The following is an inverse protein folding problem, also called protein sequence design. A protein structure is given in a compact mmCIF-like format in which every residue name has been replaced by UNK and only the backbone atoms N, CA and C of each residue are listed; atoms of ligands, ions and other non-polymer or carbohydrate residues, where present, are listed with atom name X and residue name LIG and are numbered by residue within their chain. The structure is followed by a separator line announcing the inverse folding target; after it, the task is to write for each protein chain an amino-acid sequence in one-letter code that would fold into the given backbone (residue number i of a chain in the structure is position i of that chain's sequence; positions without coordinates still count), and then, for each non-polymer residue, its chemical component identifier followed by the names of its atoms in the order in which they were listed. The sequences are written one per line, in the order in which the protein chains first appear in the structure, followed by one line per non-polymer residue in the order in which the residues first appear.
data_IF_042789053791
#
_entry.id   IF_042789053791
#
_cell.length_a   1.000
_cell.length_b   1.000
_cell.length_c   1.000
_cell.angle_alpha   90.00
_cell.angle_beta   90.00
_cell.angle_gamma   90.00
#
_symmetry.space_group_name_H-M   'P 1'
#
loop_
_entity.id
_entity.type
_entity.pdbx_description
1 polymer ?
#
# COMPACT_ATOMS: atom_id res chain seq x y z
N UNK A 1 4.25 -10.81 14.34
CA UNK A 1 4.78 -9.64 13.29
C UNK A 1 3.57 -10.47 12.32
N UNK A 2 2.34 -9.70 11.95
CA UNK A 2 1.57 -10.42 11.04
C UNK A 2 1.54 -8.90 9.55
N UNK A 3 1.62 -9.78 8.58
CA UNK A 3 0.88 -8.63 7.37
C UNK A 3 -0.45 -8.63 7.09
N UNK A 4 -1.43 -8.02 6.78
CA UNK A 4 -2.79 -7.93 6.56
C UNK A 4 -2.48 -7.05 5.18
N UNK A 5 -3.85 -8.31 3.98
CA UNK A 5 -3.67 -7.57 2.66
C UNK A 5 -5.51 -7.75 2.59
N UNK A 6 -5.69 -7.08 1.26
CA UNK A 6 -7.07 -7.43 0.71
C UNK A 6 -7.49 -6.41 -0.15
N UNK A 7 -8.79 -5.72 0.58
CA UNK A 7 -9.70 -4.78 0.48
C UNK A 7 -9.37 -3.16 0.22
N UNK A 8 -8.38 -3.22 1.26
CA UNK A 8 -7.61 -1.62 1.38
C UNK A 8 -6.51 -1.50 0.31
N UNK A 9 -6.11 -2.45 -0.25
CA UNK A 9 -4.65 -2.48 -1.47
C UNK A 9 -3.91 -1.66 -0.61
N UNK A 10 -3.68 -1.72 -0.02
CA UNK A 10 -2.85 -1.38 0.76
C UNK A 10 -2.04 -2.71 2.15
N UNK A 11 -0.79 -3.09 1.74
CA UNK A 11 -0.45 -4.06 3.18
C UNK A 11 -0.38 -3.14 4.53
N UNK A 12 -0.84 -3.99 5.57
CA UNK A 12 -0.99 -3.70 6.96
C UNK A 12 0.23 -4.08 7.94
N UNK A 13 0.53 -3.64 8.98
CA UNK A 13 1.63 -3.99 9.75
C UNK A 13 0.91 -4.25 11.35
N UNK A 14 0.88 -5.59 11.31
CA UNK A 14 0.27 -5.40 12.97
C UNK A 14 1.90 -6.47 13.55
N UNK A 15 1.70 -6.26 15.23
CA UNK A 15 2.42 -6.77 16.25
C UNK A 15 1.75 -6.92 17.38
N UNK A 16 2.29 -8.17 18.15
CA UNK A 16 2.05 -8.20 19.27
C UNK A 16 2.95 -7.69 20.09
N UNK A 17 2.33 -7.41 21.33
CA UNK A 17 3.16 -7.05 22.88
C UNK A 17 3.59 -8.13 23.34
N UNK A 18 4.22 -7.94 24.28
CA UNK A 18 5.00 -9.10 25.41
C UNK A 18 3.59 -10.09 25.78
N UNK A 19 2.66 -9.39 26.16
CA UNK A 19 0.86 -9.99 26.46
C UNK A 19 0.68 -10.94 25.79
N UNK A 20 0.93 -11.20 24.36
CA UNK A 20 0.28 -11.38 23.04
C UNK A 20 -0.82 -10.84 22.27
N UNK A 21 -1.27 -9.30 22.89
CA UNK A 21 -2.31 -8.70 22.63
C UNK A 21 -1.38 -7.85 20.83
N UNK A 22 -2.83 -8.30 19.71
CA UNK A 22 -1.96 -8.12 18.62
C UNK A 22 -2.72 -6.38 19.15
N UNK A 23 -2.05 -5.78 17.74
CA UNK A 23 -2.68 -4.01 17.82
C UNK A 23 -1.89 -3.85 16.34
N UNK A 24 -2.60 -2.76 15.44
CA UNK A 24 -1.81 -2.55 14.15
C UNK A 24 -1.53 -1.17 13.84
N UNK A 25 0.26 -1.39 13.77
CA UNK A 25 1.33 -0.29 13.58
C UNK A 25 1.43 0.44 12.66
N UNK A 26 0.84 0.09 11.70
CA UNK A 26 0.73 1.29 10.50
C UNK A 26 0.80 0.70 8.59
N UNK A 27 0.48 1.16 8.11
CA UNK A 27 0.51 1.07 6.43
C UNK A 27 1.70 0.60 5.57
N UNK A 28 2.08 -0.05 4.73
CA UNK A 28 3.57 -0.19 4.28
C UNK A 28 3.88 0.82 3.30
N UNK A 29 2.55 1.40 2.68
CA UNK A 29 2.54 2.40 1.62
C UNK A 29 2.20 3.79 2.32
N UNK A 30 2.38 3.94 3.53
CA UNK A 30 2.33 5.14 3.87
C UNK A 30 3.06 6.48 3.35
N UNK A 31 2.54 7.16 2.16
CA UNK A 31 3.58 8.55 2.03
C UNK A 31 3.56 9.19 3.18
N UNK A 32 4.60 9.69 3.43
CA UNK A 32 4.35 11.01 4.16
C UNK A 32 4.41 12.02 3.51
N UNK A 33 3.28 12.43 4.20
CA UNK A 33 2.49 13.94 3.52
C UNK A 33 3.99 14.90 3.85
N UNK A 34 4.34 15.36 2.60
CA UNK A 34 4.80 16.63 2.18
C UNK A 34 3.96 17.82 2.59
N UNK A 35 4.52 18.85 3.85
CA UNK A 35 3.33 19.78 3.64
C UNK A 35 3.84 20.67 1.60
N UNK A 36 2.57 20.66 0.92
CA UNK A 36 2.85 21.63 0.23
C UNK A 36 2.97 23.02 0.02
N UNK A 37 3.96 23.41 0.27
CA UNK A 37 4.33 24.36 -0.19
C UNK A 37 4.44 24.84 -1.25
N UNK A 38 3.52 25.39 -2.66
CA UNK A 38 3.48 26.59 -3.54
C UNK A 38 2.12 26.26 -4.51
N UNK A 39 1.59 27.54 -3.93
CA UNK A 39 0.43 28.08 -5.39
C UNK A 39 0.85 28.27 -6.65
N UNK A 40 0.75 27.12 -7.60
CA UNK A 40 0.80 27.15 -8.87
C UNK A 40 0.60 26.26 -9.49
N UNK A 41 -0.28 26.51 -10.56
CA UNK A 41 -0.66 25.09 -11.92
C UNK A 41 -2.06 24.87 -11.70
N UNK A 42 -3.29 25.02 -11.34
CA UNK A 42 -4.38 25.07 -11.30
C UNK A 42 -5.26 24.18 -12.67
N UNK A 43 -4.29 24.64 -13.72
CA UNK A 43 -4.93 24.54 -14.84
C UNK A 43 -4.03 22.93 -15.24
N UNK A 44 -3.11 22.57 -14.69
CA UNK A 44 -2.45 21.06 -15.46
C UNK A 44 -3.22 19.88 -14.62
N UNK A 45 -3.75 20.03 -13.38
CA UNK A 45 -4.38 19.00 -12.59
C UNK A 45 -5.22 18.52 -13.22
N UNK A 46 -5.93 19.62 -14.20
CA UNK A 46 -7.31 19.13 -14.90
C UNK A 46 -7.27 17.95 -15.67
N UNK A 47 -6.24 18.57 -17.23
CA UNK A 47 -5.46 17.93 -17.93
C UNK A 47 -5.43 16.60 -17.99
N UNK A 48 -4.54 16.57 -16.47
CA UNK A 48 -4.02 14.85 -16.03
C UNK A 48 -5.34 14.07 -15.69
N UNK A 49 -6.18 14.73 -15.22
CA UNK A 49 -7.35 14.03 -14.40
C UNK A 49 -8.09 14.05 -16.05
N UNK A 50 -8.14 14.44 -17.09
CA UNK A 50 -8.99 14.04 -18.82
C UNK A 50 -8.17 12.84 -19.35
N UNK A 51 -7.18 12.93 -19.34
CA UNK A 51 -6.21 11.78 -20.03
C UNK A 51 -6.33 10.42 -19.11
N UNK A 52 -6.49 10.55 -17.57
CA UNK A 52 -6.84 8.93 -17.22
C UNK A 52 -8.01 8.64 -16.44
N UNK A 53 -9.32 9.30 -17.17
CA UNK A 53 -10.43 9.14 -17.33
C UNK A 53 -11.02 7.92 -18.06
N UNK A 54 -9.82 7.99 -19.39
CA UNK A 54 -9.74 6.82 -20.61
C UNK A 54 -9.74 5.67 -20.41
N UNK A 55 -9.76 4.76 -19.32
CA UNK A 55 -9.18 3.71 -19.00
C UNK A 55 -9.86 3.21 -18.14
N UNK A 56 -11.04 3.74 -17.08
CA UNK A 56 -12.03 3.23 -16.25
C UNK A 56 -13.38 3.64 -16.26
N UNK A 57 -14.33 2.98 -16.46
CA UNK A 57 -15.97 4.11 -16.28
C UNK A 57 -15.67 3.93 -15.22
N UNK A 58 -16.16 5.18 -15.10
CA UNK A 58 -16.94 5.80 -14.11
C UNK A 58 -18.19 5.41 -13.21
N UNK A 59 -17.97 4.09 -12.29
CA UNK A 59 -18.94 3.66 -11.21
C UNK A 59 -19.43 4.91 -11.21
N UNK A 60 -20.82 5.23 -10.62
CA UNK A 60 -21.36 6.71 -9.69
C UNK A 60 -21.65 6.13 -8.16
N UNK A 61 -20.71 5.27 -7.77
CA UNK A 61 -20.76 4.53 -6.71
C UNK A 61 -19.93 5.96 -5.60
N UNK A 62 -20.59 6.50 -5.16
CA UNK A 62 -20.05 7.50 -3.44
C UNK A 62 -18.85 6.81 -2.84
N UNK A 63 -18.00 5.75 -3.26
CA UNK A 63 -16.64 5.91 -2.57
C UNK A 63 -16.33 7.06 -2.43
N UNK A 64 -16.26 7.77 -0.65
CA UNK A 64 -15.07 8.62 -0.74
C UNK A 64 -14.08 8.63 -1.35
N UNK A 65 -13.83 9.96 -1.28
CA UNK A 65 -12.67 10.68 -2.29
C UNK A 65 -11.32 10.74 -1.42
N UNK A 66 -11.28 9.82 -0.52
CA UNK A 66 -9.94 10.21 0.49
C UNK A 66 -8.61 9.37 0.47
N UNK A 67 -9.13 8.48 -0.24
CA UNK A 67 -8.29 7.40 -0.59
C UNK A 67 -6.91 8.43 -1.81
N UNK A 68 -6.02 8.60 -1.17
CA UNK A 68 -4.89 9.13 -2.32
C UNK A 68 -5.15 8.20 -3.41
N UNK A 69 -5.48 8.39 -4.64
CA UNK A 69 -4.97 7.42 -5.73
C UNK A 69 -3.54 7.18 -6.18
N UNK A 70 -2.99 6.11 -6.71
CA UNK A 70 -1.50 5.91 -6.63
C UNK A 70 -0.55 4.86 -5.36
N UNK A 71 -1.78 4.43 -4.57
CA UNK A 71 -0.99 3.26 -3.46
C UNK A 71 -0.60 2.40 -4.91
N UNK A 72 0.45 1.79 -3.92
CA UNK A 72 0.95 0.14 -5.23
C UNK A 72 -0.28 -0.23 -5.82
N UNK A 73 -0.95 -0.82 -4.94
CA UNK A 73 -2.27 -1.88 -5.44
C UNK A 73 -3.27 -0.10 -6.15
N UNK A 74 -3.92 -0.45 -7.02
CA UNK A 74 -5.28 0.17 -7.17
C UNK A 74 -6.52 -0.51 -6.90
N UNK A 75 -6.12 -2.16 -6.64
CA UNK A 75 -7.61 -2.97 -6.37
C UNK A 75 -7.00 -3.90 -5.52
N UNK A 76 -8.06 -4.83 -4.94
CA UNK A 76 -8.09 -5.86 -3.61
C UNK A 76 -6.73 -6.86 -4.40
N UNK A 77 -5.96 -6.67 -3.13
CA UNK A 77 -5.04 -7.62 -3.13
C UNK A 77 -5.42 -9.34 -2.59
N UNK A 78 -4.90 -10.16 -3.70
CA UNK A 78 -5.90 -11.45 -3.63
C UNK A 78 -4.59 -12.22 -3.10
N UNK A 79 -3.35 -12.12 -3.46
CA UNK A 79 -2.30 -13.06 -3.12
C UNK A 79 -1.07 -12.24 -1.88
N UNK A 80 -0.53 -12.95 -1.32
CA UNK A 80 0.44 -12.72 -0.92
C UNK A 80 1.54 -13.87 -0.39
N UNK A 81 3.11 -13.63 -0.83
CA UNK A 81 3.74 -14.92 -0.94
C UNK A 81 5.23 -14.50 -0.51
N UNK A 82 6.01 -15.37 0.70
CA UNK A 82 6.71 -14.92 1.22
C UNK A 82 8.09 -15.02 -0.08
N UNK A 83 9.10 -13.97 0.11
CA UNK A 83 10.52 -14.14 -0.44
C UNK A 83 11.40 -14.55 0.29
N UNK A 84 11.80 -15.69 0.48
CA UNK A 84 12.76 -16.25 1.53
C UNK A 84 14.27 -16.14 0.82
N UNK A 85 15.27 -15.80 1.53
CA UNK A 85 16.25 -15.88 0.56
C UNK A 85 17.31 -17.07 1.26
N UNK A 86 17.28 -18.05 1.04
CA UNK A 86 17.91 -19.34 1.49
C UNK A 86 17.55 -20.13 3.14
N UNK A 87 18.03 -20.17 3.70
CA UNK A 87 17.44 -20.76 5.44
C UNK A 87 17.17 -19.51 6.13
N UNK A 88 17.00 -18.44 6.25
CA UNK A 88 16.66 -17.68 6.83
C UNK A 88 15.71 -17.86 7.43
N UNK A 89 15.01 -17.66 8.72
CA UNK A 89 13.98 -18.35 9.65
C UNK A 89 13.22 -17.02 9.23
N UNK A 90 13.25 -16.08 9.40
CA UNK A 90 12.96 -14.46 9.49
C UNK A 90 12.64 -14.04 7.96
N UNK A 91 11.02 -13.85 7.52
CA UNK A 91 10.44 -13.65 6.15
C UNK A 91 10.64 -12.13 5.87
N UNK A 92 11.68 -11.51 5.48
CA UNK A 92 11.70 -10.27 5.53
C UNK A 92 11.41 -9.52 4.20
N UNK A 93 11.32 -9.90 3.28
CA UNK A 93 10.70 -9.87 1.74
C UNK A 93 9.38 -10.45 1.48
N UNK A 94 8.90 -10.11 0.78
CA UNK A 94 7.60 -10.59 0.29
C UNK A 94 6.71 -9.81 -1.01
N UNK A 95 6.05 -10.56 -1.87
CA UNK A 95 5.27 -10.23 -3.26
C UNK A 95 3.82 -10.14 -2.56
N UNK A 96 3.27 -9.38 -3.38
CA UNK A 96 1.62 -9.13 -3.25
C UNK A 96 1.11 -9.21 -4.69
N UNK A 97 0.02 -9.92 -5.03
CA UNK A 97 -0.55 -9.45 -6.56
C UNK A 97 -2.29 -9.26 -6.20
N UNK A 98 -2.64 -8.08 -7.28
CA UNK A 98 -3.97 -7.67 -7.04
C UNK A 98 -4.55 -7.86 -8.42
N UNK A 99 -6.05 -7.49 -8.23
CA UNK A 99 -6.85 -7.35 -9.62
C UNK A 99 -6.65 -6.30 -10.16
N UNK A 100 -5.70 -5.46 -9.88
CA UNK A 100 -5.03 -4.42 -10.83
C UNK A 100 -4.01 -5.00 -11.34
N UNK A 101 -3.54 -6.20 -11.39
CA UNK A 101 -2.99 -7.02 -12.68
C UNK A 101 -1.46 -6.95 -12.22
N UNK A 102 -1.27 -5.80 -11.09
CA UNK A 102 0.23 -5.31 -10.30
C UNK A 102 0.45 -6.57 -9.61
N UNK A 103 2.24 -7.03 -9.45
CA UNK A 103 2.62 -7.80 -8.50
C UNK A 103 3.98 -6.33 -7.91
N UNK A 104 3.61 -6.26 -6.43
CA UNK A 104 4.99 -5.60 -6.19
C UNK A 104 5.42 -6.05 -4.90
N UNK A 105 6.82 -6.42 -4.65
CA UNK A 105 7.40 -6.52 -3.80
C UNK A 105 7.92 -5.67 -2.88
N UNK A 106 7.70 -6.12 -1.34
CA UNK A 106 7.76 -5.54 -0.12
C UNK A 106 9.29 -5.72 0.67
N UNK A 107 10.02 -4.49 0.93
CA UNK A 107 11.14 -5.32 1.53
C UNK A 107 10.46 -4.65 3.47
N UNK A 108 10.67 -5.58 4.55
CA UNK A 108 10.56 -5.09 5.79
C UNK A 108 11.53 -3.71 6.59
N UNK A 109 12.50 -4.34 5.47
CA UNK A 109 13.84 -4.03 6.06
C UNK A 109 13.89 -2.26 6.28
N UNK A 110 13.13 -2.29 5.53
CA UNK A 110 13.10 -0.68 4.70
C UNK A 110 11.80 0.20 5.57
N UNK A 111 11.47 -0.48 6.85
CA UNK A 111 10.16 0.16 7.01
C UNK A 111 9.87 -0.87 8.49
N UNK A 112 10.89 -2.00 9.10
CA UNK A 112 10.91 -1.57 10.75
C UNK A 112 12.42 -2.20 10.85
N UNK A 113 12.70 -1.55 11.92
CA UNK A 113 13.69 -1.83 13.10
C UNK A 113 13.07 -3.28 13.64
N UNK A 114 14.18 -4.25 12.97
CA UNK A 114 13.67 -5.82 13.54
C UNK A 114 14.65 -6.04 14.57
N UNK A 115 14.41 -6.07 15.83
CA UNK A 115 15.39 -6.20 16.93
C UNK A 115 15.88 -7.61 16.68
N UNK A 116 17.53 -7.69 16.71
CA UNK A 116 18.13 -9.23 16.21
C UNK A 116 17.88 -10.54 17.23
#
# INVERSE_FOLDING_TARGET
MAIGVGFDCNPLIFAADETGLWSFVRYLDERKVTPSTSKASQLSEALGKLYGQSRQGSSSDTVEPSKPRGGAHENCITCIVPLRKGSESIVKRFSTSGLDGKIVVWDLENHITIPK
#
